data_IF_685554734883
#
_entry.id   IF_685554734883
#
_cell.length_a   1.000
_cell.length_b   1.000
_cell.length_c   1.000
_cell.angle_alpha   90.00
_cell.angle_beta   90.00
_cell.angle_gamma   90.00
#
_symmetry.space_group_name_H-M   'P 1'
#
loop_
_entity.id
_entity.type
_entity.pdbx_description
1 polymer ?
#
# COMPACT_ATOMS: atom_id res chain seq x y z
N UNK A 1 19.89 7.95 -66.28
CA UNK A 1 18.77 8.94 -66.00
C UNK A 1 18.02 8.14 -65.02
N UNK A 2 16.84 9.31 -64.63
CA UNK A 2 16.64 9.64 -63.53
C UNK A 2 16.21 8.94 -62.11
N UNK A 3 16.87 9.67 -60.75
CA UNK A 3 16.83 9.32 -59.25
C UNK A 3 16.10 8.07 -58.73
N UNK A 4 15.46 7.60 -58.20
CA UNK A 4 15.76 7.57 -56.23
C UNK A 4 16.10 6.94 -55.99
N UNK A 5 16.25 7.67 -54.68
CA UNK A 5 16.87 7.06 -53.06
C UNK A 5 15.75 7.11 -52.56
N UNK A 6 15.32 6.22 -51.53
CA UNK A 6 14.87 6.05 -50.44
C UNK A 6 14.90 4.61 -49.50
N UNK A 7 15.67 5.11 -48.65
CA UNK A 7 15.03 4.94 -46.46
C UNK A 7 14.87 3.28 -47.04
N UNK A 8 14.92 2.59 -45.85
CA UNK A 8 14.99 3.18 -44.06
C UNK A 8 15.33 1.68 -43.45
N UNK A 9 16.66 1.68 -42.60
CA UNK A 9 16.74 0.69 -41.82
C UNK A 9 15.78 1.01 -40.30
N UNK A 10 14.60 -0.04 -40.13
CA UNK A 10 14.21 -0.36 -39.21
C UNK A 10 14.77 -1.42 -38.08
N UNK A 11 15.96 -0.94 -37.09
CA UNK A 11 16.02 -1.55 -36.37
C UNK A 11 14.55 -1.86 -35.25
N UNK A 12 14.38 -2.89 -35.69
CA UNK A 12 12.84 -3.57 -34.45
C UNK A 12 13.45 -3.64 -33.35
N UNK A 13 13.66 -2.56 -32.58
CA UNK A 13 13.35 -2.98 -31.14
C UNK A 13 11.89 -2.64 -30.49
N UNK A 14 11.81 -4.39 -30.78
CA UNK A 14 11.06 -5.11 -30.16
C UNK A 14 10.71 -4.40 -28.51
N UNK A 15 10.50 -3.19 -28.33
CA UNK A 15 9.76 -3.11 -26.45
C UNK A 15 8.78 -4.19 -26.41
N UNK A 16 9.25 -5.05 -25.35
CA UNK A 16 7.97 -5.94 -25.17
C UNK A 16 7.22 -4.85 -24.58
N UNK A 17 6.10 -4.42 -24.88
CA UNK A 17 5.02 -4.22 -24.22
C UNK A 17 4.33 -5.22 -23.51
N UNK A 18 4.61 -5.53 -21.81
CA UNK A 18 3.71 -6.25 -21.18
C UNK A 18 2.72 -6.03 -21.40
N UNK A 19 1.55 -6.88 -21.94
CA UNK A 19 0.40 -7.02 -22.13
C UNK A 19 -0.47 -6.68 -20.41
N UNK A 20 -0.50 -5.94 -19.94
CA UNK A 20 -1.33 -5.83 -18.53
C UNK A 20 -2.59 -5.69 -19.05
N UNK A 21 -3.34 -6.43 -19.03
CA UNK A 21 -4.94 -6.19 -18.65
C UNK A 21 -5.87 -4.80 -19.24
N UNK A 22 -6.43 -4.36 -19.69
CA UNK A 22 -7.08 -3.18 -19.72
C UNK A 22 -8.28 -3.84 -17.98
N UNK A 23 -7.69 -2.91 -17.52
CA UNK A 23 -8.77 -2.96 -16.43
C UNK A 23 -7.62 -2.19 -14.97
N UNK A 24 -6.90 -1.50 -15.37
CA UNK A 24 -6.57 -0.32 -14.33
C UNK A 24 -7.83 0.71 -13.90
N UNK A 25 -8.43 -0.05 -12.86
CA UNK A 25 -9.36 1.08 -11.93
C UNK A 25 -8.21 1.73 -11.51
N UNK A 26 -8.53 2.90 -11.47
CA UNK A 26 -7.83 3.74 -10.56
C UNK A 26 -7.30 3.45 -9.24
N UNK A 27 -5.85 3.95 -9.10
CA UNK A 27 -5.62 3.19 -7.67
C UNK A 27 -6.29 4.07 -6.49
N UNK A 28 -6.46 2.73 -5.81
CA UNK A 28 -7.30 2.98 -4.85
C UNK A 28 -6.89 4.06 -3.96
N UNK A 29 -7.69 5.23 -3.18
CA UNK A 29 -6.68 6.25 -2.58
C UNK A 29 -8.14 6.78 -1.49
N UNK A 30 -7.48 7.78 -0.26
CA UNK A 30 -7.62 7.47 0.61
C UNK A 30 -9.09 8.32 0.38
N UNK A 31 -9.47 9.25 -0.52
CA UNK A 31 -10.88 9.66 -1.16
C UNK A 31 -12.01 8.76 -1.59
N UNK A 32 -11.60 7.23 -1.93
CA UNK A 32 -12.29 6.31 -2.77
C UNK A 32 -12.56 5.12 -1.53
N UNK A 33 -11.73 5.03 -0.74
CA UNK A 33 -11.69 4.05 0.37
C UNK A 33 -12.49 4.56 1.45
N UNK A 34 -14.09 4.44 1.26
CA UNK A 34 -15.41 4.60 1.89
C UNK A 34 -15.80 3.50 2.38
N UNK A 35 -16.62 3.53 3.84
CA UNK A 35 -16.85 2.64 4.67
C UNK A 35 -18.20 1.96 3.46
N UNK A 36 -19.07 2.65 2.45
CA UNK A 36 -19.74 2.00 1.66
C UNK A 36 -18.94 1.26 1.12
N UNK A 37 -17.71 0.86 0.76
CA UNK A 37 -17.36 0.53 -0.31
C UNK A 37 -16.20 -0.41 0.64
N UNK A 38 -16.22 -1.34 1.89
CA UNK A 38 -15.80 -1.83 2.72
C UNK A 38 -14.42 -1.26 3.80
N UNK A 39 -14.46 0.00 3.51
CA UNK A 39 -12.90 0.30 4.14
C UNK A 39 -12.95 0.99 5.67
N UNK A 40 -12.51 0.97 6.52
CA UNK A 40 -12.72 1.82 7.61
C UNK A 40 -11.51 2.00 7.96
N UNK A 41 -11.41 3.19 8.57
CA UNK A 41 -10.41 4.06 8.99
C UNK A 41 -10.15 3.41 10.91
N UNK A 42 -9.04 2.94 10.92
CA UNK A 42 -8.70 2.67 12.55
C UNK A 42 -7.86 3.71 13.19
N UNK A 43 -7.21 4.42 12.67
CA UNK A 43 -6.26 5.80 14.08
C UNK A 43 -6.19 6.85 12.79
N UNK A 44 -7.65 7.45 12.61
CA UNK A 44 -7.66 9.35 11.81
C UNK A 44 -6.57 10.18 12.47
N UNK A 45 -5.65 10.50 11.90
CA UNK A 45 -4.56 11.73 12.24
C UNK A 45 -3.49 11.12 12.33
N UNK A 46 -3.50 10.18 12.34
CA UNK A 46 -1.57 9.73 12.32
C UNK A 46 -0.88 9.79 10.59
N UNK A 47 0.42 10.10 11.47
CA UNK A 47 1.44 9.75 9.83
C UNK A 47 1.26 8.76 9.13
N UNK A 48 0.66 7.60 9.91
CA UNK A 48 0.48 6.00 9.06
C UNK A 48 -0.93 6.13 9.49
N UNK A 49 -1.90 6.28 8.36
CA UNK A 49 -3.31 6.36 8.62
C UNK A 49 -3.70 4.68 8.08
N UNK A 50 -4.25 3.95 8.83
CA UNK A 50 -4.60 2.21 8.36
C UNK A 50 -6.05 2.28 8.15
N UNK A 51 -6.28 1.92 7.18
CA UNK A 51 -7.49 1.40 6.80
C UNK A 51 -7.24 -0.34 6.72
N UNK A 52 -8.89 -0.54 7.52
CA UNK A 52 -9.55 -2.34 7.53
C UNK A 52 -10.53 -2.45 6.28
N UNK A 53 -9.86 -2.96 5.37
CA UNK A 53 -10.83 -3.40 4.34
C UNK A 53 -11.30 -5.18 4.86
N UNK A 54 -13.03 -5.16 4.74
CA UNK A 54 -13.58 -6.21 4.64
C UNK A 54 -14.93 -6.65 3.59
N UNK A 55 -14.95 -7.51 2.96
CA UNK A 55 -15.86 -7.58 1.91
C UNK A 55 -17.57 -7.62 2.36
N UNK A 56 -18.35 -6.57 2.02
CA UNK A 56 -19.30 -6.48 2.31
C UNK A 56 -20.63 -7.39 2.23
N UNK A 57 -20.11 -8.38 0.91
CA UNK A 57 -20.99 -9.32 -0.05
C UNK A 57 -21.32 -10.43 1.18
N UNK A 58 -20.27 -10.72 2.29
CA UNK A 58 -20.61 -12.13 3.06
C UNK A 58 -20.96 -12.04 4.50
N UNK A 59 -21.62 -12.77 5.14
CA UNK A 59 -22.18 -12.29 6.20
C UNK A 59 -21.41 -12.54 7.37
N UNK A 60 -21.53 -12.18 8.62
CA UNK A 60 -20.41 -12.03 10.01
C UNK A 60 -20.18 -13.56 9.88
N UNK A 61 -20.97 -14.03 9.64
CA UNK A 61 -20.51 -15.14 10.03
C UNK A 61 -19.65 -16.20 9.04
N UNK A 62 -19.23 -15.65 7.98
CA UNK A 62 -18.28 -16.14 7.29
C UNK A 62 -16.41 -15.49 7.30
N UNK A 63 -16.76 -14.53 8.43
CA UNK A 63 -15.74 -13.55 8.61
C UNK A 63 -14.32 -14.82 8.76
N UNK A 64 -14.29 -15.62 8.99
CA UNK A 64 -13.15 -17.07 8.83
C UNK A 64 -12.55 -17.14 7.59
N UNK A 65 -13.65 -17.08 6.41
CA UNK A 65 -13.44 -17.53 4.93
C UNK A 65 -12.64 -16.28 4.35
N UNK A 66 -13.01 -15.32 5.00
CA UNK A 66 -12.32 -13.64 4.20
C UNK A 66 -12.10 -13.14 5.61
N UNK A 67 -11.03 -13.35 5.51
CA UNK A 67 -10.10 -12.64 6.62
C UNK A 67 -9.52 -10.99 6.48
N UNK A 68 -9.56 -9.92 7.45
CA UNK A 68 -9.59 -8.56 6.46
C UNK A 68 -8.38 -8.14 6.21
N UNK A 69 -8.75 -7.28 5.14
CA UNK A 69 -7.19 -6.83 5.13
C UNK A 69 -7.27 -5.32 5.05
N UNK A 70 -5.37 -5.49 5.10
CA UNK A 70 -5.31 -3.67 5.83
C UNK A 70 -4.34 -3.24 4.80
N UNK A 71 -4.62 -1.83 4.79
CA UNK A 71 -3.56 -1.08 4.03
C UNK A 71 -3.55 0.28 5.07
N UNK A 72 -2.77 0.93 4.06
CA UNK A 72 -2.13 2.48 4.75
C UNK A 72 -2.17 3.53 3.80
N UNK A 73 -1.85 4.47 4.39
CA UNK A 73 -1.72 5.63 3.52
C UNK A 73 -0.63 6.75 4.22
N UNK A 74 0.30 7.57 3.68
CA UNK A 74 1.61 8.08 4.23
C UNK A 74 0.97 9.53 4.21
N UNK A 75 2.22 10.34 4.65
CA UNK A 75 2.25 11.91 4.52
C UNK A 75 2.31 11.96 3.17
N UNK A 76 3.20 11.53 2.61
CA UNK A 76 3.75 11.46 1.28
C UNK A 76 2.92 10.88 0.13
N UNK A 77 1.47 10.06 0.46
CA UNK A 77 0.67 9.29 -0.67
C UNK A 77 -0.20 9.55 -0.18
N UNK A 78 -1.54 9.69 -0.82
CA UNK A 78 -2.62 9.32 -0.47
C UNK A 78 -3.12 7.83 -1.22
N UNK A 79 -2.06 7.19 -2.02
CA UNK A 79 -2.51 6.10 -1.86
C UNK A 79 -2.97 4.74 -1.43
N UNK A 80 -3.42 4.11 -0.96
CA UNK A 80 -3.53 2.64 -0.23
C UNK A 80 -2.51 1.91 -1.07
N UNK A 81 -1.80 1.70 0.17
CA UNK A 81 -0.56 0.30 0.18
C UNK A 81 -0.58 -0.42 1.10
N UNK A 82 -0.92 -1.70 0.82
CA UNK A 82 -1.04 -2.78 1.38
C UNK A 82 -0.19 -3.01 3.09
N UNK A 83 -0.90 -2.87 3.72
CA UNK A 83 -0.19 -3.06 5.77
C UNK A 83 1.11 -4.00 5.63
N UNK A 84 2.55 -3.56 4.91
CA UNK A 84 3.25 -4.52 5.05
C UNK A 84 4.68 -4.19 5.25
N UNK A 85 5.89 -4.86 6.29
CA UNK A 85 7.06 -3.83 6.97
C UNK A 85 7.56 -3.58 5.32
N UNK A 86 7.63 -4.24 4.02
CA UNK A 86 8.55 -4.04 3.27
C UNK A 86 7.73 -2.52 2.34
N UNK A 87 6.46 -2.69 2.35
CA UNK A 87 5.54 -1.10 2.17
C UNK A 87 6.13 -0.03 3.27
N UNK A 88 5.94 -0.12 4.59
CA UNK A 88 6.05 0.96 5.21
C UNK A 88 7.35 1.42 5.08
N UNK A 89 8.60 0.54 4.72
CA UNK A 89 9.99 1.18 4.82
C UNK A 89 10.12 1.67 3.57
N UNK A 90 9.30 1.17 2.22
CA UNK A 90 9.43 2.11 0.78
C UNK A 90 8.62 3.52 1.20
N UNK A 91 7.59 3.57 2.25
CA UNK A 91 7.18 4.80 2.44
C UNK A 91 8.02 5.72 3.11
N UNK A 92 8.70 5.20 3.63
CA UNK A 92 9.73 5.98 4.54
C UNK A 92 11.24 5.69 4.03
N UNK A 93 11.65 5.73 3.09
CA UNK A 93 13.07 5.52 2.56
C UNK A 93 14.01 5.94 3.11
N UNK A 94 14.33 7.13 3.79
CA UNK A 94 15.30 7.93 4.13
C UNK A 94 15.38 7.61 6.28
N UNK A 95 14.54 6.85 6.54
CA UNK A 95 14.20 6.59 8.10
C UNK A 95 14.79 5.51 8.46
N UNK A 96 16.28 5.25 8.53
CA UNK A 96 16.86 3.91 8.80
C UNK A 96 16.40 3.74 10.14
N UNK A 97 16.27 4.66 11.23
CA UNK A 97 15.90 4.03 12.73
C UNK A 97 14.53 3.65 12.94
N UNK A 98 13.38 4.01 11.85
CA UNK A 98 12.52 3.65 11.61
C UNK A 98 12.35 1.71 11.07
N UNK A 99 13.12 2.09 10.44
CA UNK A 99 13.38 0.67 9.40
C UNK A 99 13.85 -0.42 10.39
N UNK A 100 14.92 -0.05 11.31
CA UNK A 100 16.01 -0.85 12.12
C UNK A 100 15.02 -1.21 13.38
N UNK A 101 13.71 -0.27 14.12
CA UNK A 101 13.03 -0.73 15.08
C UNK A 101 11.82 -1.70 14.79
N UNK A 102 11.25 -1.40 12.99
CA UNK A 102 10.40 -2.13 12.90
C UNK A 102 10.45 -3.13 12.50
N UNK A 103 12.14 -3.78 11.99
CA UNK A 103 12.62 -5.01 12.08
C UNK A 103 12.28 -6.02 13.64
N UNK A 104 12.93 -5.23 14.45
CA UNK A 104 13.65 -5.78 15.52
C UNK A 104 12.27 -5.99 16.40
N UNK A 105 11.20 -4.99 16.88
CA UNK A 105 10.24 -5.18 17.27
C UNK A 105 8.86 -5.71 16.62
N UNK A 106 8.44 -6.06 15.31
CA UNK A 106 7.53 -7.11 14.62
C UNK A 106 8.13 -7.60 13.43
N UNK A 107 7.80 -8.84 14.10
CA UNK A 107 8.14 -10.57 13.36
C UNK A 107 7.53 -10.52 12.14
N UNK A 108 6.24 -10.33 12.17
CA UNK A 108 5.29 -10.66 10.86
C UNK A 108 4.89 -9.32 10.79
N UNK A 109 3.89 -9.58 9.37
CA UNK A 109 3.21 -8.33 8.81
C UNK A 109 1.79 -8.79 9.65
N UNK A 110 1.29 -9.86 10.55
CA UNK A 110 0.14 -9.98 10.93
C UNK A 110 0.02 -8.81 12.19
N UNK A 111 0.86 -8.68 12.73
CA UNK A 111 1.61 -7.49 13.93
C UNK A 111 1.54 -6.20 13.88
N UNK A 112 1.67 -5.75 12.71
CA UNK A 112 1.57 -4.77 12.27
C UNK A 112 0.33 -4.12 12.79
N UNK A 113 -1.25 -4.32 12.99
CA UNK A 113 -2.28 -3.99 13.74
C UNK A 113 -2.62 -4.19 15.00
N UNK A 114 -1.09 -4.82 15.36
CA UNK A 114 -1.02 -4.73 17.19
C UNK A 114 -1.66 -3.29 17.68
N UNK A 115 -2.49 -3.26 18.87
CA UNK A 115 -2.48 -1.70 19.11
C UNK A 115 -1.35 -1.80 20.29
N UNK A 116 -1.45 -0.49 20.79
CA UNK A 116 -0.81 -0.65 21.87
C UNK A 116 -1.09 0.01 22.81
N UNK A 117 -1.60 -0.55 23.90
CA UNK A 117 -2.82 -0.20 25.45
C UNK A 117 -2.24 0.64 25.80
N UNK A 118 -1.12 0.71 26.33
CA UNK A 118 -0.04 1.86 26.88
C UNK A 118 0.08 3.17 26.68
N UNK A 119 0.23 3.24 25.25
CA UNK A 119 0.77 4.36 24.51
C UNK A 119 -0.77 5.07 23.49
N UNK A 120 -1.79 4.01 23.65
CA UNK A 120 -3.66 4.50 22.57
C UNK A 120 -2.58 4.93 21.48
N UNK A 121 -1.82 3.73 20.60
CA UNK A 121 -2.22 3.64 19.25
C UNK A 121 -1.38 2.41 18.65
N UNK A 122 -1.40 2.38 17.40
CA UNK A 122 -1.09 1.44 16.49
C UNK A 122 0.38 0.65 16.84
N UNK A 123 0.98 0.24 17.08
CA UNK A 123 2.11 -0.23 17.28
C UNK A 123 3.41 0.70 16.20
N UNK A 124 2.93 0.54 15.01
CA UNK A 124 3.55 1.25 14.31
C UNK A 124 3.86 2.52 14.32
N UNK A 125 2.71 2.89 14.38
CA UNK A 125 2.52 4.73 14.56
C UNK A 125 3.37 4.80 15.62
N UNK A 126 3.52 4.02 16.49
CA UNK A 126 4.02 3.77 18.20
C UNK A 126 5.56 4.31 17.69
N UNK A 127 6.03 3.28 17.08
CA UNK A 127 7.59 3.10 16.69
C UNK A 127 7.79 4.44 15.35
N UNK A 128 6.91 4.73 14.16
CA UNK A 128 7.24 5.58 13.52
C UNK A 128 7.28 6.80 14.83
N UNK A 129 6.67 7.12 15.09
CA UNK A 129 6.90 8.24 16.47
C UNK A 129 7.66 8.87 17.27
N UNK A 130 8.61 7.09 17.87
CA UNK A 130 9.45 7.52 18.33
C UNK A 130 10.93 7.42 17.28
N UNK A 131 10.68 7.37 16.81
CA UNK A 131 11.62 7.70 15.52
C UNK A 131 11.70 8.46 13.88
N UNK A 132 10.98 9.76 14.31
CA UNK A 132 10.27 10.53 13.49
C UNK A 132 11.39 11.41 13.26
#
# INVERSE_FOLDING_TARGET
MKKMYFLLLLTGSILAFNQHSIAQKEPLTSKTATKDKGYTVLNPGELIVIYKYAHLAHSPKETEKYAPTYFFTSNASDVLQPLTKSNLKKAFPNNHPFHDALDATIKEDKELINYDNFHKMYKVSWILKQHS
#
